data_IF_748996261347
#
_entry.id   IF_748996261347
#
_cell.length_a   1.000
_cell.length_b   1.000
_cell.length_c   1.000
_cell.angle_alpha   90.00
_cell.angle_beta   90.00
_cell.angle_gamma   90.00
#
_symmetry.space_group_name_H-M   'P 1'
#
loop_
_entity.id
_entity.type
_entity.pdbx_description
1 polymer ?
#
# COMPACT_ATOMS: atom_id res chain seq x y z
N UNK A 1 -7.39 -5.07 -10.65
CA UNK A 1 -7.52 -4.51 -9.68
C UNK A 1 -9.24 -4.70 -9.70
N UNK A 2 -10.30 -5.38 -9.02
CA UNK A 2 -11.86 -4.99 -8.98
C UNK A 2 -12.14 -3.76 -8.25
N UNK A 3 -12.61 -2.75 -9.27
CA UNK A 3 -13.11 -1.77 -8.78
C UNK A 3 -14.49 -2.15 -7.91
N UNK A 4 -14.84 -2.19 -6.64
CA UNK A 4 -16.00 -2.24 -5.86
C UNK A 4 -16.86 -1.22 -6.46
N UNK A 5 -18.13 -1.94 -6.49
CA UNK A 5 -19.85 -1.28 -6.76
C UNK A 5 -19.83 -0.38 -5.31
N UNK A 6 -20.54 1.04 -5.54
CA UNK A 6 -20.64 1.29 -4.16
C UNK A 6 -21.45 0.54 -3.12
N UNK A 7 -22.35 -0.18 -3.35
CA UNK A 7 -23.08 -1.41 -2.96
C UNK A 7 -22.29 -2.55 -2.23
N UNK A 8 -21.41 -2.77 -2.12
CA UNK A 8 -20.41 -3.36 -1.99
C UNK A 8 -19.27 -2.57 -0.88
N UNK A 9 -18.85 -1.46 -0.89
CA UNK A 9 -18.55 -0.44 -0.36
C UNK A 9 -19.53 -0.30 1.24
N UNK A 10 -20.67 -0.35 0.70
CA UNK A 10 -21.88 -0.37 1.51
C UNK A 10 -21.60 -1.27 2.84
N UNK A 11 -21.51 -2.36 2.24
CA UNK A 11 -22.02 -3.32 2.97
C UNK A 11 -20.75 -3.63 3.59
N UNK A 12 -19.62 -3.51 3.18
CA UNK A 12 -17.63 -3.83 3.74
C UNK A 12 -17.46 -2.90 4.85
N UNK A 13 -18.01 -1.93 4.79
CA UNK A 13 -18.33 -1.28 5.99
C UNK A 13 -18.68 -1.59 7.11
N UNK A 14 -19.75 -2.35 7.13
CA UNK A 14 -20.33 -2.53 8.20
C UNK A 14 -19.69 -4.43 8.29
N UNK A 15 -19.35 -4.97 7.53
CA UNK A 15 -18.93 -6.21 7.40
C UNK A 15 -17.47 -6.59 8.76
N UNK A 16 -18.25 -7.45 9.36
CA UNK A 16 -17.57 -8.06 10.52
C UNK A 16 -16.15 -9.10 10.66
N UNK A 17 -16.34 -9.79 9.24
CA UNK A 17 -15.16 -10.34 9.00
C UNK A 17 -13.79 -9.65 8.41
N UNK A 18 -13.90 -8.01 8.58
CA UNK A 18 -12.69 -6.88 8.70
C UNK A 18 -12.39 -7.10 9.54
N UNK A 19 -11.26 -6.40 10.14
CA UNK A 19 -10.96 -5.63 11.45
C UNK A 19 -11.34 -4.14 11.42
N UNK A 20 -11.65 -3.39 12.14
CA UNK A 20 -11.44 -2.17 12.50
C UNK A 20 -10.69 -1.76 13.15
N UNK A 21 -9.25 -1.26 12.17
CA UNK A 21 -8.25 -0.19 12.81
C UNK A 21 -8.37 0.74 13.36
N UNK A 22 -9.50 1.55 13.37
CA UNK A 22 -9.21 2.65 14.12
C UNK A 22 -10.62 3.50 13.91
N UNK A 23 -11.47 3.51 14.78
CA UNK A 23 -12.63 4.89 14.01
C UNK A 23 -12.87 5.62 15.40
N UNK A 24 -14.18 6.72 15.48
CA UNK A 24 -14.00 7.57 16.07
C UNK A 24 -14.75 9.12 15.17
N UNK A 25 -14.72 9.79 16.43
CA UNK A 25 -15.48 11.15 15.36
C UNK A 25 -14.35 11.76 15.43
N UNK A 26 -14.37 12.76 14.12
CA UNK A 26 -13.01 13.35 13.60
C UNK A 26 -13.88 14.49 12.91
N UNK A 27 -13.26 15.87 13.09
CA UNK A 27 -13.81 16.86 12.50
C UNK A 27 -12.96 17.09 11.28
N UNK A 28 -13.90 17.16 10.04
CA UNK A 28 -13.28 17.34 8.86
C UNK A 28 -13.39 18.37 7.98
N UNK A 29 -12.57 18.96 6.85
CA UNK A 29 -13.37 19.78 5.74
C UNK A 29 -12.13 19.77 4.22
N UNK A 30 -12.71 20.02 4.01
CA UNK A 30 -11.75 19.79 1.87
C UNK A 30 -11.55 21.24 2.24
N UNK A 31 -10.15 21.76 1.73
CA UNK A 31 -9.22 23.22 2.19
C UNK A 31 -9.52 23.96 0.86
N UNK A 32 -10.21 23.27 -0.17
CA UNK A 32 -10.43 23.86 -1.14
C UNK A 32 -11.91 24.25 -1.09
N UNK A 33 -12.59 24.50 -0.67
CA UNK A 33 -14.13 24.21 -0.50
C UNK A 33 -14.30 25.51 0.60
N UNK A 34 -15.49 26.12 0.41
CA UNK A 34 -15.82 26.99 1.45
C UNK A 34 -16.67 26.47 2.48
N UNK A 35 -16.52 24.93 2.49
CA UNK A 35 -17.12 24.31 3.53
C UNK A 35 -16.26 24.29 4.92
N UNK A 36 -17.29 24.26 6.09
CA UNK A 36 -17.18 24.45 7.36
C UNK A 36 -16.61 23.61 7.70
N UNK A 37 -15.68 23.39 9.10
CA UNK A 37 -15.26 22.14 9.80
C UNK A 37 -16.71 20.85 10.20
N UNK A 38 -16.69 20.21 9.80
CA UNK A 38 -17.81 19.22 10.55
C UNK A 38 -17.48 17.71 11.14
N UNK A 39 -18.26 17.61 12.24
CA UNK A 39 -17.83 16.59 13.11
C UNK A 39 -18.47 15.43 12.32
N UNK A 40 -17.79 14.27 11.71
CA UNK A 40 -17.91 13.54 11.31
C UNK A 40 -17.24 11.94 11.56
N UNK A 41 -18.22 10.47 11.85
CA UNK A 41 -17.54 9.16 11.94
C UNK A 41 -16.91 8.42 11.07
N UNK A 42 -15.82 8.18 11.60
CA UNK A 42 -14.64 7.26 10.49
C UNK A 42 -14.50 6.41 11.11
N UNK A 43 -14.54 5.33 10.21
CA UNK A 43 -13.73 4.06 10.52
C UNK A 43 -12.91 3.60 9.36
N UNK A 44 -11.95 2.76 9.76
CA UNK A 44 -10.83 2.59 8.70
C UNK A 44 -10.77 1.20 8.89
N UNK A 45 -10.68 0.79 7.72
CA UNK A 45 -10.73 -0.93 7.69
C UNK A 45 -9.95 -1.37 6.70
N UNK A 46 -8.74 -2.06 6.76
CA UNK A 46 -7.80 -2.43 5.63
C UNK A 46 -7.13 -0.72 5.35
N UNK A 47 -7.08 -0.88 3.85
CA UNK A 47 -6.79 0.59 3.20
C UNK A 47 -7.97 1.61 3.28
N UNK A 48 -9.44 1.09 3.33
CA UNK A 48 -10.07 2.34 3.01
C UNK A 48 -11.07 2.58 4.22
N UNK A 49 -11.17 4.10 4.27
CA UNK A 49 -11.47 4.92 5.05
C UNK A 49 -13.23 5.47 5.05
N UNK A 50 -13.81 4.71 6.20
CA UNK A 50 -15.25 5.27 5.70
C UNK A 50 -15.85 6.23 6.34
N UNK A 51 -16.79 7.21 6.10
CA UNK A 51 -17.05 8.64 6.39
C UNK A 51 -18.47 8.00 6.61
N UNK A 52 -19.21 8.68 8.38
CA UNK A 52 -20.63 8.75 8.40
C UNK A 52 -20.89 9.91 9.42
N UNK A 53 -22.44 9.98 8.81
CA UNK A 53 -22.77 11.15 9.54
C UNK A 53 -22.71 10.96 10.90
N UNK A 54 -23.13 9.96 11.73
CA UNK A 54 -23.21 9.18 12.27
C UNK A 54 -22.57 8.24 12.92
N UNK A 55 -22.33 7.79 13.93
CA UNK A 55 -21.77 6.27 14.18
C UNK A 55 -23.24 5.18 13.90
N UNK A 56 -24.07 5.64 14.36
CA UNK A 56 -25.41 4.48 13.73
C UNK A 56 -25.96 4.66 12.59
N UNK A 57 -24.97 5.21 11.64
CA UNK A 57 -25.69 5.17 10.25
C UNK A 57 -25.29 3.85 9.77
N UNK A 58 -26.96 3.44 8.80
CA UNK A 58 -26.45 2.39 8.12
C UNK A 58 -25.08 1.90 6.87
N UNK A 59 -24.82 3.04 6.71
CA UNK A 59 -24.32 3.00 5.58
C UNK A 59 -23.40 4.53 5.34
N UNK A 60 -21.91 4.47 5.04
CA UNK A 60 -21.18 5.77 4.64
C UNK A 60 -22.07 6.19 3.43
N UNK A 61 -21.61 7.48 3.75
CA UNK A 61 -21.66 8.56 2.70
C UNK A 61 -21.15 8.74 1.72
N UNK A 62 -19.49 8.89 2.11
CA UNK A 62 -18.28 8.63 1.49
C UNK A 62 -17.18 7.59 1.65
N UNK A 63 -16.26 7.21 0.97
CA UNK A 63 -15.12 6.45 1.25
C UNK A 63 -13.90 6.64 0.86
N UNK A 64 -13.05 7.32 1.23
CA UNK A 64 -11.95 7.89 1.02
C UNK A 64 -10.72 6.21 0.54
N UNK A 65 -10.13 5.70 -0.57
CA UNK A 65 -9.00 5.24 -0.34
C UNK A 65 -7.43 5.83 0.06
N UNK A 66 -7.04 5.03 0.86
CA UNK A 66 -6.06 5.87 1.40
C UNK A 66 -4.81 5.76 0.47
N UNK A 67 -4.45 4.70 -0.38
CA UNK A 67 -3.83 4.69 -1.52
C UNK A 67 -3.83 6.16 -2.37
N UNK A 68 -4.99 6.32 -2.67
CA UNK A 68 -4.96 7.92 -3.52
C UNK A 68 -4.38 9.06 -2.78
N UNK A 69 -4.15 8.67 -1.48
CA UNK A 69 -3.72 10.44 -0.82
C UNK A 69 -2.10 10.09 -0.33
N UNK A 70 -1.42 11.22 0.10
CA UNK A 70 -0.27 11.12 0.53
C UNK A 70 -0.76 11.75 2.06
N UNK A 71 -0.25 11.07 2.90
CA UNK A 71 -0.49 11.61 4.47
C UNK A 71 0.50 12.34 4.44
N UNK A 72 0.30 14.08 5.24
CA UNK A 72 1.15 14.95 5.53
C UNK A 72 0.73 15.13 7.07
N UNK A 73 1.79 15.02 7.99
CA UNK A 73 1.05 15.58 9.56
C UNK A 73 1.82 16.37 9.81
N UNK A 74 0.79 17.61 10.10
CA UNK A 74 1.57 18.98 9.93
C UNK A 74 1.80 19.20 12.10
N UNK A 75 2.84 19.22 12.42
CA UNK A 75 3.46 19.71 13.23
C UNK A 75 2.96 21.03 14.13
N UNK A 76 3.12 21.97 12.98
CA UNK A 76 2.96 23.19 13.15
C UNK A 76 2.26 23.70 14.03
N UNK A 77 1.13 23.32 13.99
CA UNK A 77 -0.62 23.85 14.47
C UNK A 77 -0.87 22.40 15.12
N UNK A 78 -0.69 22.86 16.75
CA UNK A 78 -0.89 22.36 18.17
C UNK A 78 -0.56 20.74 17.71
N UNK A 79 0.09 19.90 17.11
CA UNK A 79 -0.37 18.71 17.11
C UNK A 79 -1.48 17.77 16.71
N UNK A 80 -2.09 18.59 16.36
CA UNK A 80 -3.91 17.71 16.41
C UNK A 80 -4.39 17.61 14.65
N UNK A 81 -3.30 17.73 13.77
CA UNK A 81 -4.46 17.93 12.31
C UNK A 81 -3.05 16.92 11.19
N UNK A 82 -3.79 16.32 10.72
CA UNK A 82 -3.34 15.48 9.82
C UNK A 82 -3.96 16.07 8.40
N UNK A 83 -3.38 15.95 6.79
CA UNK A 83 -3.25 16.23 5.95
C UNK A 83 -3.51 14.93 4.99
N UNK A 84 -4.61 14.76 4.16
CA UNK A 84 -4.82 13.77 3.21
C UNK A 84 -4.58 14.81 1.86
N UNK A 85 -3.29 14.55 0.92
CA UNK A 85 -3.03 15.42 -0.29
C UNK A 85 -3.04 14.45 -1.70
N UNK A 86 -4.33 14.48 -2.36
CA UNK A 86 -4.63 13.31 -3.58
C UNK A 86 -2.92 13.68 -4.15
N UNK A 87 -2.55 12.19 -4.59
CA UNK A 87 -1.81 11.96 -5.20
C UNK A 87 -2.17 12.11 -6.75
N UNK A 88 -1.43 12.67 -7.59
CA UNK A 88 -1.55 13.38 -8.92
C UNK A 88 -2.30 12.41 -9.83
N UNK A 89 -3.63 13.17 -10.49
CA UNK A 89 -4.42 12.30 -10.87
C UNK A 89 -5.31 11.53 -10.56
N UNK A 90 -5.24 10.85 -9.17
CA UNK A 90 -6.13 9.89 -8.45
C UNK A 90 -7.70 10.34 -7.61
N UNK A 91 -7.46 11.89 -7.54
CA UNK A 91 -8.78 11.83 -6.88
C UNK A 91 -9.42 13.39 -7.20
N UNK A 92 -10.46 13.74 -7.43
CA UNK A 92 -11.44 14.99 -7.13
C UNK A 92 -11.91 15.39 -6.01
N UNK A 93 -11.25 14.87 -4.95
CA UNK A 93 -11.41 15.08 -3.58
C UNK A 93 -11.40 16.48 -3.13
N UNK A 94 -9.73 16.65 -4.00
CA UNK A 94 -9.25 17.65 -3.31
C UNK A 94 -8.23 17.55 -1.89
N UNK A 95 -7.75 18.19 -1.65
CA UNK A 95 -7.12 18.54 -0.24
C UNK A 95 -7.81 18.52 0.89
N UNK A 96 -7.82 17.36 1.77
CA UNK A 96 -8.74 16.73 3.28
C UNK A 96 -7.62 17.27 4.12
N UNK A 97 -8.57 18.21 5.24
CA UNK A 97 -8.21 18.31 6.83
C UNK A 97 -8.89 17.43 7.83
N UNK A 98 -8.18 16.59 8.71
CA UNK A 98 -8.53 15.92 9.63
C UNK A 98 -8.33 16.57 10.59
N UNK A 99 -9.02 17.15 12.04
CA UNK A 99 -8.69 17.86 13.24
C UNK A 99 -9.47 16.79 14.33
N UNK A 100 -8.28 16.83 15.17
CA UNK A 100 -8.70 16.21 16.32
C UNK A 100 -8.63 16.67 17.70
N UNK A 101 -9.48 16.16 18.84
CA UNK A 101 -9.68 17.16 20.03
C UNK A 101 -8.67 16.87 21.10
N UNK A 102 -7.43 15.57 20.86
CA UNK A 102 -6.13 15.58 21.53
C UNK A 102 -5.45 15.20 21.15
N UNK A 103 -4.31 15.36 21.60
CA UNK A 103 -3.12 15.11 20.63
C UNK A 103 -2.82 13.58 20.72
N UNK A 104 -3.55 12.51 21.59
CA UNK A 104 -3.65 11.35 22.19
C UNK A 104 -4.35 10.81 20.98
N UNK A 105 -5.59 11.05 20.52
CA UNK A 105 -5.89 11.33 19.54
C UNK A 105 -5.68 11.09 18.09
N UNK A 106 -5.16 12.35 17.66
CA UNK A 106 -4.24 12.37 16.23
C UNK A 106 -3.34 10.94 16.34
N UNK A 107 -2.41 10.88 17.53
CA UNK A 107 -1.44 10.23 17.45
C UNK A 107 -2.04 8.66 17.24
N UNK A 108 -3.20 8.34 17.72
CA UNK A 108 -3.41 7.13 17.41
C UNK A 108 -3.88 6.92 15.94
N UNK A 109 -4.46 8.06 15.43
CA UNK A 109 -4.98 8.26 13.96
C UNK A 109 -3.66 8.00 12.95
N UNK A 110 -2.92 8.59 13.34
CA UNK A 110 -1.53 8.67 12.54
C UNK A 110 -1.00 7.18 12.79
N UNK A 111 -0.82 6.31 13.50
CA UNK A 111 -0.24 5.21 13.23
C UNK A 111 -1.28 4.18 12.63
N UNK A 112 -2.49 4.02 13.16
CA UNK A 112 -3.60 3.42 12.08
C UNK A 112 -3.61 3.78 10.79
N UNK A 113 -3.54 4.78 10.30
CA UNK A 113 -3.34 5.35 8.74
C UNK A 113 -2.07 4.59 8.04
N UNK A 114 -0.96 4.66 8.97
CA UNK A 114 0.08 4.51 8.06
C UNK A 114 0.24 3.08 8.28
N UNK A 115 0.12 2.62 9.10
CA UNK A 115 0.19 1.04 9.37
C UNK A 115 -1.15 0.50 7.89
N UNK A 116 -2.41 0.97 7.47
CA UNK A 116 -3.04 0.46 6.37
C UNK A 116 -2.40 1.52 5.31
N UNK A 117 -1.58 1.88 5.14
CA UNK A 117 -1.08 2.41 3.97
C UNK A 117 -0.35 1.08 2.98
N UNK A 118 -0.78 1.09 2.04
CA UNK A 118 0.41 0.12 1.58
C UNK A 118 1.48 0.52 0.83
N UNK A 119 1.97 2.29 0.76
CA UNK A 119 2.15 2.71 -0.06
C UNK A 119 4.15 2.15 -0.23
N UNK A 120 4.77 2.14 1.37
CA UNK A 120 5.73 1.78 1.78
C UNK A 120 6.13 0.48 0.80
N UNK A 121 5.24 -0.44 1.21
CA UNK A 121 5.32 -2.16 1.00
C UNK A 121 5.39 -1.59 -0.69
N UNK A 122 4.69 -1.21 -1.25
CA UNK A 122 4.71 -0.94 -3.37
C UNK A 122 5.94 -0.34 -3.62
N UNK A 123 6.28 0.48 -2.38
CA UNK A 123 7.64 1.23 -3.27
C UNK A 123 8.67 0.35 -2.95
N UNK A 124 8.68 -0.59 -1.80
CA UNK A 124 9.71 -1.51 -1.55
C UNK A 124 9.68 -2.78 -2.63
N UNK A 125 8.84 -3.18 -2.97
CA UNK A 125 8.52 -4.18 -4.38
C UNK A 125 8.76 -3.57 -5.24
N UNK A 126 8.56 -2.51 -5.22
CA UNK A 126 8.89 -1.85 -6.84
C UNK A 126 10.65 -1.47 -7.06
N UNK A 127 11.17 -1.34 -5.94
CA UNK A 127 13.19 -1.20 -5.73
C UNK A 127 13.37 -2.29 -5.55
N UNK A 128 12.82 -3.63 -4.97
CA UNK A 128 12.57 -4.92 -5.32
C UNK A 128 12.82 -5.82 -6.88
N UNK A 129 11.78 -5.16 -7.60
CA UNK A 129 11.70 -5.32 -9.11
C UNK A 129 12.53 -4.66 -9.86
N UNK A 130 12.55 -3.83 -9.43
CA UNK A 130 14.20 -3.25 -10.44
C UNK A 130 15.05 -3.47 -9.89
N UNK A 131 16.07 -4.28 -8.58
CA UNK A 131 16.86 -4.76 -8.46
C UNK A 131 17.16 -6.07 -9.23
N UNK A 132 16.35 -7.12 -9.01
CA UNK A 132 15.46 -8.24 -9.98
C UNK A 132 16.09 -8.22 -11.96
N UNK A 133 15.52 -7.03 -12.35
CA UNK A 133 16.16 -6.61 -13.84
C UNK A 133 17.40 -6.67 -13.84
N UNK A 134 18.47 -6.44 -12.74
CA UNK A 134 19.72 -6.13 -13.05
C UNK A 134 20.49 -6.93 -12.27
N UNK A 135 19.84 -7.78 -11.56
CA UNK A 135 20.58 -9.08 -10.93
C UNK A 135 21.23 -9.67 -12.94
N UNK A 136 22.53 -10.08 -12.85
CA UNK A 136 22.57 -10.74 -14.12
C UNK A 136 22.36 -12.36 -13.83
N UNK A 137 21.86 -12.33 -15.24
CA UNK A 137 21.28 -14.18 -15.24
C UNK A 137 22.90 -14.74 -15.63
N UNK A 138 23.33 -15.40 -14.25
CA UNK A 138 24.13 -16.11 -14.01
C UNK A 138 24.02 -17.66 -14.44
N UNK A 139 23.59 -17.38 -15.55
CA UNK A 139 23.30 -19.08 -16.34
C UNK A 139 24.11 -19.41 -17.06
N UNK A 140 24.55 -20.42 -16.84
CA UNK A 140 26.27 -21.47 -17.70
C UNK A 140 27.14 -20.89 -18.04
N UNK A 141 27.93 -21.01 -16.63
CA UNK A 141 29.22 -21.77 -16.46
C UNK A 141 29.66 -22.73 -16.09
N UNK A 142 29.10 -23.82 -16.47
CA UNK A 142 29.20 -25.22 -15.96
C UNK A 142 29.51 -25.84 -17.23
N UNK A 143 30.97 -26.26 -17.39
CA UNK A 143 31.82 -27.15 -17.92
C UNK A 143 31.81 -27.05 -19.46
N UNK A 144 32.82 -26.98 -20.26
CA UNK A 144 33.37 -27.33 -21.53
C UNK A 144 34.22 -27.97 -21.19
N UNK A 145 33.38 -29.82 -21.40
CA UNK A 145 33.76 -31.48 -21.14
C UNK A 145 34.50 -30.97 -23.15
N UNK A 146 35.67 -31.11 -22.84
CA UNK A 146 36.56 -31.08 -24.21
C UNK A 146 36.33 -32.28 -24.96
N UNK A 147 35.80 -32.36 -25.86
CA UNK A 147 35.81 -34.05 -26.11
C UNK A 147 37.11 -34.08 -27.33
N UNK A 148 38.07 -34.85 -27.17
CA UNK A 148 38.87 -35.16 -27.99
C UNK A 148 39.26 -36.64 -28.79
N UNK A 149 38.51 -37.09 -29.66
CA UNK A 149 38.24 -38.41 -30.37
C UNK A 149 39.44 -38.32 -30.94
N UNK A 150 39.95 -39.68 -30.42
CA UNK A 150 40.67 -41.04 -31.29
C UNK A 150 41.62 -40.06 -32.89
N UNK A 151 42.56 -40.94 -33.04
CA UNK A 151 43.19 -41.69 -33.89
C UNK A 151 44.69 -42.35 -33.76
N UNK A 152 44.32 -43.78 -33.74
CA UNK A 152 45.76 -44.17 -34.62
C UNK A 152 46.45 -45.07 -34.00
N UNK A 153 46.75 -46.67 -33.95
CA UNK A 153 48.34 -47.73 -33.45
C UNK A 153 48.30 -47.85 -35.08
N UNK A 154 49.97 -48.48 -35.15
CA UNK A 154 50.53 -49.70 -35.08
C UNK A 154 51.34 -50.56 -34.44
N UNK A 155 51.27 -51.61 -34.00
CA UNK A 155 51.99 -52.91 -34.07
C UNK A 155 53.32 -52.75 -33.63
N UNK A 156 53.60 -53.72 -32.30
CA UNK A 156 54.69 -54.65 -33.04
C UNK A 156 54.44 -55.80 -32.37
N UNK A 157 54.24 -57.49 -32.80
CA UNK A 157 54.25 -58.51 -32.43
C UNK A 157 56.32 -59.52 -31.90
N UNK A 158 55.94 -59.99 -30.74
CA UNK A 158 56.65 -60.98 -30.18
C UNK A 158 56.09 -61.93 -29.05
N UNK A 159 55.94 -63.22 -29.34
CA UNK A 159 56.11 -64.06 -28.56
C UNK A 159 57.39 -65.02 -28.53
N UNK A 160 57.83 -65.72 -27.14
CA UNK A 160 58.64 -66.67 -27.64
C UNK A 160 58.66 -67.10 -25.98
N UNK A 161 58.06 -68.43 -26.01
CA UNK A 161 58.88 -69.59 -24.97
C UNK A 161 59.11 -69.42 -24.03
#
# INVERSE_FOLDING_TARGET
MILLNWKELQILSKDKSYDVVEEGYVYYRKVNSNEKLAKLFFTLKANLLFIFSKHTDKHPFDVILLEAFQIDICENMCNRMIRLIPKENSSNLGMLELVFLSNVECARWINALTVSSCSELLSTLRMLEAELVNIPCLAESSITGTSSVSRNMPCAIADEH
#
